data_IF_895739742635
#
_entry.id   IF_895739742635
#
_cell.length_a   1.000
_cell.length_b   1.000
_cell.length_c   1.000
_cell.angle_alpha   90.00
_cell.angle_beta   90.00
_cell.angle_gamma   90.00
#
_symmetry.space_group_name_H-M   'P 1'
#
loop_
_entity.id
_entity.type
_entity.pdbx_description
1 polymer ?
#
# COMPACT_ATOMS: atom_id res chain seq x y z
N UNK A 1 9.27 -54.29 -50.31
CA UNK A 1 9.10 -54.24 -49.22
C UNK A 1 9.87 -53.59 -48.30
N UNK A 2 10.02 -52.45 -48.29
CA UNK A 2 11.32 -52.13 -47.31
C UNK A 2 11.21 -50.28 -46.96
N UNK A 3 10.05 -50.18 -47.34
CA UNK A 3 9.49 -48.12 -48.06
C UNK A 3 9.07 -47.63 -46.72
N UNK A 4 7.57 -48.94 -46.13
CA UNK A 4 6.73 -48.70 -45.55
C UNK A 4 6.78 -48.77 -43.58
N UNK A 5 8.12 -49.17 -43.46
CA UNK A 5 8.31 -49.54 -41.76
C UNK A 5 9.22 -47.91 -41.30
N UNK A 6 9.80 -47.02 -42.37
CA UNK A 6 10.37 -45.92 -41.73
C UNK A 6 9.84 -44.97 -41.62
N UNK A 7 8.38 -44.88 -41.98
CA UNK A 7 7.45 -43.88 -42.15
C UNK A 7 6.37 -43.44 -40.95
N UNK A 8 6.47 -44.97 -39.97
CA UNK A 8 5.55 -45.02 -38.91
C UNK A 8 6.42 -44.13 -37.86
N UNK A 9 7.75 -44.51 -37.83
CA UNK A 9 8.64 -44.24 -36.52
C UNK A 9 8.19 -42.97 -36.28
N UNK A 10 8.14 -41.76 -37.66
CA UNK A 10 8.75 -40.53 -37.46
C UNK A 10 7.45 -39.50 -37.15
N UNK A 11 6.03 -40.43 -37.16
CA UNK A 11 4.59 -39.94 -35.94
C UNK A 11 4.51 -39.89 -35.23
N UNK A 12 5.54 -41.56 -34.27
CA UNK A 12 5.30 -41.12 -32.64
C UNK A 12 6.30 -40.41 -31.92
N UNK A 13 7.40 -39.73 -32.69
CA UNK A 13 8.12 -38.52 -32.28
C UNK A 13 7.37 -37.36 -32.35
N UNK A 14 6.52 -37.14 -33.37
CA UNK A 14 5.94 -35.58 -33.31
C UNK A 14 5.17 -35.36 -32.18
N UNK A 15 4.11 -36.47 -31.85
CA UNK A 15 3.24 -36.68 -30.53
C UNK A 15 4.03 -36.65 -28.75
N UNK A 16 5.07 -36.53 -28.79
CA UNK A 16 5.57 -36.70 -27.15
C UNK A 16 6.22 -35.33 -26.32
N UNK A 17 5.56 -34.44 -27.91
CA UNK A 17 6.10 -32.90 -27.28
C UNK A 17 5.25 -31.99 -26.84
N UNK A 18 5.95 -32.22 -25.26
CA UNK A 18 5.46 -30.85 -24.66
C UNK A 18 3.72 -30.80 -24.65
N UNK A 19 3.44 -31.51 -23.49
CA UNK A 19 2.88 -30.97 -22.21
C UNK A 19 3.46 -30.53 -20.90
N UNK A 20 4.43 -29.73 -21.22
CA UNK A 20 4.84 -28.96 -20.07
C UNK A 20 3.50 -27.98 -19.32
N UNK A 21 2.72 -28.62 -18.64
CA UNK A 21 1.79 -28.48 -18.34
C UNK A 21 2.33 -27.09 -16.84
N UNK A 22 2.68 -25.69 -17.26
CA UNK A 22 3.06 -24.91 -16.49
C UNK A 22 2.13 -25.01 -15.23
N UNK A 23 2.39 -25.70 -13.94
CA UNK A 23 1.90 -25.36 -13.21
C UNK A 23 1.72 -23.92 -12.30
N UNK A 24 0.50 -23.76 -12.78
CA UNK A 24 0.40 -22.23 -12.57
C UNK A 24 -0.14 -22.51 -11.20
N UNK A 25 0.78 -22.73 -10.50
CA UNK A 25 0.12 -22.63 -8.91
C UNK A 25 -0.65 -21.86 -8.46
N UNK A 26 -1.93 -22.56 -7.54
CA UNK A 26 -2.94 -22.16 -7.27
C UNK A 26 -2.82 -20.17 -6.44
N UNK A 27 -3.74 -19.57 -6.83
CA UNK A 27 -3.47 -18.29 -6.77
C UNK A 27 -3.55 -18.18 -4.86
N UNK A 28 -2.68 -17.79 -4.20
CA UNK A 28 -2.92 -17.64 -2.84
C UNK A 28 -4.18 -16.31 -2.66
N UNK A 29 -5.10 -17.08 -2.24
CA UNK A 29 -5.80 -16.03 -1.37
C UNK A 29 -5.43 -15.41 0.03
N UNK A 30 -5.25 -14.04 -0.27
CA UNK A 30 -4.56 -12.59 0.81
C UNK A 30 -5.87 -12.09 0.78
N UNK A 31 -5.91 -10.93 1.82
CA UNK A 31 -6.17 -9.35 2.13
C UNK A 31 -5.34 -8.75 2.35
N UNK A 32 -6.34 -7.26 1.64
CA UNK A 32 -5.50 -5.83 1.79
C UNK A 32 -6.49 -5.13 2.42
N UNK A 33 -5.81 -4.15 3.00
CA UNK A 33 -7.16 -3.03 3.63
C UNK A 33 -6.38 -2.05 2.48
N UNK A 34 -7.44 -0.81 2.46
CA UNK A 34 -7.43 0.56 1.37
C UNK A 34 -7.58 1.66 2.39
N UNK A 35 -6.47 3.01 1.43
CA UNK A 35 -6.29 4.35 2.40
C UNK A 35 -6.49 4.69 1.18
N UNK A 36 -6.84 6.47 1.11
CA UNK A 36 -6.65 7.25 0.33
C UNK A 36 -5.43 8.89 1.02
N UNK A 37 -4.65 8.70 0.01
CA UNK A 37 -3.71 10.14 0.22
C UNK A 37 -4.55 11.25 0.05
N UNK A 38 -5.33 11.96 -0.92
CA UNK A 38 -6.32 13.01 -0.75
C UNK A 38 -7.86 13.06 -0.18
N UNK A 39 -8.48 12.82 -0.77
CA UNK A 39 -10.04 12.73 -0.78
C UNK A 39 -10.34 10.81 -0.67
N UNK A 40 -11.62 10.74 -0.27
CA UNK A 40 -12.29 9.53 -0.24
C UNK A 40 -12.69 9.14 -1.77
N UNK A 41 -12.47 8.10 -2.08
CA UNK A 41 -12.82 7.77 -3.13
C UNK A 41 -13.92 6.77 -3.59
N UNK A 42 -15.11 7.09 -4.19
CA UNK A 42 -16.18 6.16 -4.11
C UNK A 42 -16.44 5.67 -5.81
N UNK A 43 -17.44 4.76 -5.46
CA UNK A 43 -17.82 3.82 -7.06
C UNK A 43 -16.75 2.99 -7.34
N UNK A 44 -16.03 2.64 -6.85
CA UNK A 44 -14.60 1.78 -6.70
C UNK A 44 -15.43 0.51 -6.99
N UNK A 45 -14.62 -0.54 -7.89
CA UNK A 45 -14.72 -1.80 -8.00
C UNK A 45 -13.54 -2.57 -8.02
N UNK A 46 -13.31 -3.78 -7.67
CA UNK A 46 -12.69 -4.91 -8.45
C UNK A 46 -13.22 -6.14 -8.60
N UNK A 47 -12.76 -6.96 -9.35
CA UNK A 47 -13.18 -8.47 -9.68
C UNK A 47 -12.23 -9.20 -8.71
N UNK A 48 -13.24 -10.65 -8.21
CA UNK A 48 -12.62 -11.83 -7.76
C UNK A 48 -13.30 -12.80 -8.24
N UNK A 49 -12.14 -13.51 -9.28
CA UNK A 49 -12.82 -13.94 -10.32
C UNK A 49 -13.96 -13.37 -11.10
N UNK A 50 -14.96 -13.97 -11.48
CA UNK A 50 -16.42 -13.04 -11.74
C UNK A 50 -17.10 -12.15 -10.48
N UNK A 51 -17.10 -12.18 -9.84
CA UNK A 51 -17.38 -11.61 -8.53
C UNK A 51 -16.87 -10.14 -8.67
N UNK A 52 -18.02 -8.89 -8.96
CA UNK A 52 -17.84 -8.01 -8.07
C UNK A 52 -17.39 -7.93 -7.42
N UNK A 53 -16.85 -7.05 -6.72
CA UNK A 53 -16.58 -6.43 -4.97
C UNK A 53 -16.45 -4.75 -5.44
N UNK A 54 -17.31 -3.95 -5.06
CA UNK A 54 -17.53 -3.16 -4.89
C UNK A 54 -16.49 -2.83 -3.50
N UNK A 55 -16.07 -1.01 -3.22
CA UNK A 55 -15.53 -1.04 -2.09
C UNK A 55 -15.52 1.18 -1.99
N UNK A 56 -15.78 1.84 -1.11
CA UNK A 56 -14.97 3.14 -0.82
C UNK A 56 -13.89 3.05 0.22
N UNK A 57 -12.74 3.96 -0.69
CA UNK A 57 -11.68 4.37 0.05
C UNK A 57 -11.41 5.57 0.89
N UNK A 58 -11.41 5.34 1.87
CA UNK A 58 -11.78 6.87 2.91
C UNK A 58 -10.45 7.18 3.25
N UNK A 59 -10.45 9.21 3.02
CA UNK A 59 -9.20 9.52 3.44
C UNK A 59 -9.41 9.90 5.12
N UNK A 60 -9.03 9.04 5.81
CA UNK A 60 -9.39 9.28 7.39
C UNK A 60 -8.64 8.30 8.07
N UNK A 61 -9.22 6.68 7.67
CA UNK A 61 -8.79 5.50 8.40
C UNK A 61 -8.18 4.83 7.12
N UNK A 62 -7.27 3.52 7.16
CA UNK A 62 -7.71 2.15 6.57
C UNK A 62 -9.17 1.55 6.48
N UNK A 63 -9.58 0.70 5.45
CA UNK A 63 -10.62 0.07 5.14
C UNK A 63 -10.55 -0.88 6.02
N UNK A 64 -11.66 -2.27 6.20
CA UNK A 64 -11.47 -3.61 6.63
C UNK A 64 -10.31 -3.87 5.37
N UNK A 65 -10.34 -5.25 6.13
CA UNK A 65 -9.54 -6.33 5.08
C UNK A 65 -10.13 -6.83 3.91
N UNK A 66 -10.25 -6.60 3.03
CA UNK A 66 -11.01 -7.32 2.00
C UNK A 66 -10.12 -8.44 0.93
N UNK A 67 -10.84 -9.22 0.94
CA UNK A 67 -10.12 -10.58 -0.01
C UNK A 67 -9.65 -10.34 -1.65
N UNK A 68 -8.36 -10.92 -1.98
CA UNK A 68 -8.19 -10.92 -2.85
C UNK A 68 -6.80 -12.28 -3.36
N UNK A 69 -6.90 -11.95 -4.88
CA UNK A 69 -5.59 -13.39 -5.12
C UNK A 69 -4.17 -12.33 -5.03
N UNK A 70 -3.37 -13.01 -4.20
CA UNK A 70 -1.88 -12.49 -4.64
C UNK A 70 -1.38 -13.45 -5.82
N UNK A 71 -0.03 -12.59 -6.07
CA UNK A 71 0.42 -12.90 -7.40
C UNK A 71 -0.19 -12.39 -8.56
N UNK A 72 -1.25 -12.17 -8.60
CA UNK A 72 -1.98 -11.60 -9.41
C UNK A 72 -1.93 -10.05 -9.71
N UNK A 73 -2.56 -9.25 -10.60
CA UNK A 73 -2.63 -7.83 -10.73
C UNK A 73 -4.20 -7.32 -10.17
N UNK A 74 -3.81 -7.08 -9.21
CA UNK A 74 -5.45 -6.62 -8.77
C UNK A 74 -5.40 -5.22 -9.45
N UNK A 75 -6.82 -5.04 -9.99
CA UNK A 75 -7.12 -3.87 -10.56
C UNK A 75 -8.31 -3.35 -10.44
N UNK A 76 -8.55 -2.22 -10.46
CA UNK A 76 -9.01 -1.12 -9.71
C UNK A 76 -10.27 -0.91 -10.74
N UNK A 77 -11.16 -0.73 -10.67
CA UNK A 77 -11.63 0.00 -11.62
C UNK A 77 -13.07 1.17 -11.75
N UNK A 78 -13.53 2.10 -12.18
CA UNK A 78 -14.56 2.80 -11.58
C UNK A 78 -15.79 3.06 -13.05
N UNK A 79 -17.28 2.76 -12.73
CA UNK A 79 -18.26 2.61 -13.91
C UNK A 79 -18.03 4.05 -14.65
N UNK A 80 -17.83 3.41 -16.04
CA UNK A 80 -17.89 4.53 -17.07
C UNK A 80 -19.20 5.17 -17.79
N UNK A 81 -19.30 5.17 -18.69
CA UNK A 81 -20.19 5.24 -20.22
C UNK A 81 -20.89 3.75 -19.80
N UNK A 82 -22.39 3.84 -19.95
CA UNK A 82 -23.32 3.20 -20.24
C UNK A 82 -22.83 2.28 -21.84
N UNK A 83 -22.77 0.68 -22.34
CA UNK A 83 -22.55 0.45 -23.60
C UNK A 83 -24.13 0.29 -24.75
N UNK A 84 -23.94 -0.59 -25.29
CA UNK A 84 -25.39 -0.37 -26.48
C UNK A 84 -25.75 -1.64 -25.60
N UNK A 85 -25.37 -2.52 -24.40
CA UNK A 85 -26.51 -3.45 -23.44
C UNK A 85 -26.66 -2.60 -21.96
N UNK A 86 -26.88 -1.43 -22.33
CA UNK A 86 -27.32 -0.56 -21.01
C UNK A 86 -26.13 -0.86 -19.84
N UNK A 87 -25.65 -1.25 -20.22
CA UNK A 87 -24.22 -1.89 -18.92
C UNK A 87 -23.40 -0.53 -18.74
N UNK A 88 -22.31 -0.19 -17.33
CA UNK A 88 -22.02 0.49 -17.25
C UNK A 88 -20.16 -0.01 -17.99
N UNK A 89 -19.73 0.44 -18.66
CA UNK A 89 -18.34 -0.02 -19.40
C UNK A 89 -17.23 0.12 -17.20
N UNK A 90 -16.10 -0.48 -16.99
CA UNK A 90 -15.62 -0.78 -16.53
C UNK A 90 -14.27 -0.26 -16.86
N UNK A 91 -13.89 1.40 -16.32
CA UNK A 91 -12.67 1.79 -16.37
C UNK A 91 -11.41 1.59 -15.39
N UNK A 92 -10.58 1.41 -15.78
CA UNK A 92 -9.17 0.62 -15.32
C UNK A 92 -8.90 2.21 -14.28
N UNK A 93 -8.49 1.94 -13.21
CA UNK A 93 -8.48 3.71 -12.37
C UNK A 93 -6.97 3.08 -11.59
N UNK A 94 -6.35 2.05 -11.39
CA UNK A 94 -5.24 1.79 -10.74
C UNK A 94 -5.32 0.23 -11.14
N UNK A 95 -3.61 -0.34 -11.17
CA UNK A 95 -3.34 -1.43 -10.86
C UNK A 95 -1.95 -1.80 -9.61
N UNK A 96 -2.37 -2.92 -9.12
CA UNK A 96 -1.38 -3.61 -8.50
C UNK A 96 -1.07 -4.84 -8.38
N UNK A 97 -0.14 -5.46 -7.90
CA UNK A 97 0.17 -6.69 -7.65
C UNK A 97 1.09 -7.06 -5.99
N UNK A 98 0.08 -8.06 -5.62
CA UNK A 98 -0.14 -7.91 -4.00
C UNK A 98 1.02 -8.92 -3.93
N UNK A 99 2.47 -8.97 -3.12
CA UNK A 99 3.20 -10.11 -3.15
C UNK A 99 2.23 -11.36 -2.48
N UNK A 100 2.46 -12.72 -2.87
CA UNK A 100 1.80 -13.90 -1.87
C UNK A 100 2.69 -13.91 -0.55
N UNK A 101 4.07 -13.49 -0.34
CA UNK A 101 4.35 -13.41 1.12
C UNK A 101 4.13 -12.05 1.69
N UNK A 102 3.35 -11.38 1.35
CA UNK A 102 3.31 -9.80 2.26
C UNK A 102 1.77 -10.08 3.13
N UNK A 103 2.03 -10.15 4.40
CA UNK A 103 1.25 -9.91 5.54
C UNK A 103 0.24 -8.99 5.41
N UNK A 104 -1.76 -8.66 5.29
CA UNK A 104 -2.03 -7.65 5.11
C UNK A 104 -1.62 -6.19 4.58
N UNK A 105 -1.22 -6.14 3.43
CA UNK A 105 -1.03 -4.85 2.92
C UNK A 105 -1.77 -3.78 2.78
N UNK A 106 -1.49 -2.35 3.14
CA UNK A 106 -2.35 -1.39 3.00
C UNK A 106 -1.99 -0.99 1.54
N UNK A 107 -3.17 -0.91 0.78
CA UNK A 107 -3.16 -0.24 -0.56
C UNK A 107 -3.30 1.46 -0.13
N UNK A 108 -2.20 2.47 -0.36
CA UNK A 108 -2.33 3.38 -0.06
C UNK A 108 -2.35 4.39 -1.71
N UNK A 109 -3.52 4.73 -2.26
CA UNK A 109 -3.78 5.40 -3.38
C UNK A 109 -3.63 6.85 -3.58
N UNK A 110 -3.01 7.20 -4.05
CA UNK A 110 -2.37 8.46 -4.36
C UNK A 110 -2.52 9.00 -5.84
N UNK A 111 -3.57 10.00 -5.80
CA UNK A 111 -3.78 10.69 -7.32
C UNK A 111 -2.70 10.76 -8.02
N UNK A 112 -2.47 10.77 -9.19
CA UNK A 112 -1.67 10.94 -10.63
C UNK A 112 -1.31 12.56 -10.84
N UNK A 113 -2.29 13.11 -10.21
CA UNK A 113 -2.21 14.87 -10.53
C UNK A 113 -2.34 15.11 -11.49
N UNK A 114 -2.25 14.53 -12.81
CA UNK A 114 -2.40 14.95 -14.50
C UNK A 114 -3.69 14.37 -14.91
N UNK A 115 -4.38 13.09 -14.77
CA UNK A 115 -5.13 12.77 -14.64
C UNK A 115 -6.67 12.45 -13.75
N UNK A 116 -8.07 12.98 -14.18
CA UNK A 116 -8.78 12.79 -13.09
C UNK A 116 -8.53 11.31 -13.11
N UNK A 117 -9.53 10.35 -11.79
CA UNK A 117 -9.49 9.42 -11.46
C UNK A 117 -8.53 7.87 -11.81
N UNK A 118 -7.45 8.77 -11.67
CA UNK A 118 -6.33 7.59 -12.08
C UNK A 118 -5.39 7.65 -10.78
N UNK A 119 -4.98 7.01 -10.12
CA UNK A 119 -4.02 6.75 -9.04
C UNK A 119 -2.71 5.61 -9.11
N UNK A 120 -2.17 5.95 -8.69
CA UNK A 120 -0.67 5.22 -8.14
C UNK A 120 -1.10 4.31 -6.34
N UNK A 121 -0.86 3.01 -6.39
CA UNK A 121 -0.74 2.41 -5.37
C UNK A 121 0.04 1.97 -4.95
N UNK A 122 0.61 2.93 -3.56
CA UNK A 122 1.86 2.30 -2.95
C UNK A 122 1.16 1.11 -1.62
N UNK A 123 2.17 -0.34 -1.69
CA UNK A 123 1.79 -1.09 -1.09
C UNK A 123 2.85 -0.73 0.67
N UNK A 124 2.28 -0.81 1.46
CA UNK A 124 2.09 -0.72 2.50
C UNK A 124 1.91 -1.84 3.93
N UNK A 125 2.94 -2.70 4.07
CA UNK A 125 2.95 -3.76 5.11
C UNK A 125 2.09 -3.55 6.52
N UNK A 126 1.46 -3.63 6.80
CA UNK A 126 0.79 -3.28 8.03
C UNK A 126 1.25 -4.78 8.85
N UNK A 127 2.42 -4.73 9.11
CA UNK A 127 2.51 -5.15 10.59
C UNK A 127 1.86 -3.97 11.66
N UNK A 128 0.89 -4.37 11.43
CA UNK A 128 0.22 -4.19 12.91
C UNK A 128 0.30 -5.12 14.26
N UNK A 129 1.71 -4.40 15.05
CA UNK A 129 2.43 -5.10 15.94
C UNK A 129 1.34 -5.34 17.03
N UNK A 130 0.78 -6.56 17.08
CA UNK A 130 -0.58 -7.05 17.99
C UNK A 130 0.18 -6.72 19.36
N UNK A 131 -0.37 -5.51 20.06
CA UNK A 131 -0.65 -5.18 21.58
C UNK A 131 0.64 -3.90 21.89
N UNK A 132 0.82 -3.11 21.05
CA UNK A 132 1.46 -2.25 21.57
C UNK A 132 0.30 -0.68 21.60
N UNK A 133 0.61 -0.12 22.67
CA UNK A 133 0.02 1.16 22.70
C UNK A 133 0.78 2.30 22.40
N UNK A 134 0.38 3.32 21.69
CA UNK A 134 1.39 4.94 21.61
C UNK A 134 2.34 4.61 20.37
N UNK A 135 2.11 3.26 19.41
CA UNK A 135 3.33 3.07 18.56
C UNK A 135 2.45 4.25 17.53
N UNK A 136 3.47 4.84 17.06
CA UNK A 136 3.69 5.72 15.76
C UNK A 136 4.53 4.75 14.47
N UNK A 137 3.58 4.59 13.30
CA UNK A 137 4.48 3.65 12.40
C UNK A 137 4.93 4.99 11.40
N UNK A 138 5.94 5.12 10.99
CA UNK A 138 6.39 6.41 10.13
C UNK A 138 6.88 5.81 8.50
N UNK A 139 6.05 6.26 8.03
CA UNK A 139 6.75 5.74 6.32
C UNK A 139 6.89 6.98 5.39
N UNK A 140 8.41 6.31 4.96
CA UNK A 140 9.28 7.51 4.21
C UNK A 140 9.01 7.05 2.89
N UNK A 141 7.83 8.11 2.10
CA UNK A 141 7.35 7.56 0.92
C UNK A 141 8.13 8.39 -0.39
N UNK A 142 9.12 9.70 0.24
CA UNK A 142 10.00 10.19 -0.26
C UNK A 142 10.99 10.29 -0.86
N UNK A 143 11.17 10.56 -1.96
CA UNK A 143 13.33 10.15 -2.76
C UNK A 143 14.72 10.72 -1.57
N UNK A 144 13.84 11.68 -0.54
CA UNK A 144 15.26 12.20 0.46
C UNK A 144 15.17 11.06 1.78
N UNK A 145 16.30 11.21 2.38
CA UNK A 145 16.53 10.86 3.56
C UNK A 145 15.89 11.96 4.37
N UNK A 146 15.82 11.36 5.36
CA UNK A 146 14.61 12.13 6.46
C UNK A 146 15.52 12.75 7.75
N UNK A 147 15.57 13.10 8.68
CA UNK A 147 15.56 13.47 9.71
C UNK A 147 14.32 13.91 10.64
N UNK A 148 13.80 12.81 11.63
CA UNK A 148 12.52 13.52 11.98
C UNK A 148 12.85 13.64 13.41
N UNK A 149 12.05 14.55 13.96
CA UNK A 149 12.48 14.92 15.80
C UNK A 149 10.83 15.19 15.71
N UNK A 150 10.35 13.87 17.19
CA UNK A 150 8.95 13.62 17.18
C UNK A 150 9.56 14.02 18.85
N UNK A 151 9.08 15.08 19.08
CA UNK A 151 8.93 15.38 20.75
C UNK A 151 10.47 15.64 20.94
N UNK A 152 11.31 14.66 21.73
CA UNK A 152 12.62 14.65 22.66
C UNK A 152 13.24 14.10 20.96
N UNK A 153 12.57 12.72 20.75
CA UNK A 153 13.17 11.60 19.77
C UNK A 153 13.67 11.96 18.63
N UNK A 154 14.69 12.00 18.42
CA UNK A 154 15.05 11.98 16.86
C UNK A 154 15.43 10.65 16.00
N UNK A 155 15.52 10.69 14.98
CA UNK A 155 15.88 9.38 14.22
C UNK A 155 15.84 9.87 12.48
N UNK A 156 16.91 9.18 12.33
CA UNK A 156 17.17 8.69 10.77
C UNK A 156 15.91 8.17 10.08
N UNK A 157 15.31 8.49 8.73
CA UNK A 157 15.12 7.29 8.04
C UNK A 157 14.87 7.52 6.67
N UNK A 158 15.95 6.87 6.05
CA UNK A 158 15.82 6.66 4.83
C UNK A 158 14.94 6.41 3.45
N UNK A 159 14.87 7.04 2.32
CA UNK A 159 14.12 7.33 1.53
C UNK A 159 13.14 5.60 1.53
N UNK A 160 12.22 5.30 1.25
CA UNK A 160 11.51 4.35 1.28
C UNK A 160 11.40 3.48 2.23
N UNK A 161 12.24 3.82 3.24
CA UNK A 161 11.72 3.20 4.72
C UNK A 161 10.50 3.43 5.19
N UNK A 162 10.48 2.56 5.89
CA UNK A 162 9.45 2.34 7.13
C UNK A 162 10.30 2.38 8.93
N UNK A 163 9.66 2.86 9.76
CA UNK A 163 10.40 2.57 11.07
C UNK A 163 9.04 2.72 11.96
N UNK A 164 8.97 2.01 12.83
CA UNK A 164 8.06 2.05 14.33
C UNK A 164 8.95 3.04 15.49
N UNK A 165 8.23 4.08 15.69
CA UNK A 165 8.34 4.77 17.22
C UNK A 165 7.46 4.45 18.29
N UNK A 166 7.75 4.19 19.50
CA UNK A 166 7.07 4.46 20.69
C UNK A 166 7.51 5.61 20.99
N UNK A 167 6.26 6.52 21.15
CA UNK A 167 6.40 7.64 22.26
C UNK A 167 5.72 7.35 23.96
N UNK A 168 6.80 7.60 24.50
CA UNK A 168 6.29 6.68 25.88
C UNK A 168 6.13 8.22 26.72
N UNK A 169 4.73 8.67 27.15
CA UNK A 169 4.36 9.04 28.05
C UNK A 169 4.49 11.04 28.00
N UNK A 170 4.24 11.07 26.62
CA UNK A 170 3.99 12.88 26.08
C UNK A 170 3.24 13.28 27.57
N UNK A 171 4.29 13.98 28.38
CA UNK A 171 3.34 15.32 29.33
C UNK A 171 2.93 16.33 28.59
N UNK A 172 1.80 15.95 28.02
CA UNK A 172 0.80 16.92 27.39
C UNK A 172 0.02 16.80 26.22
N UNK A 173 -1.46 17.77 26.05
CA UNK A 173 -1.90 17.45 24.75
C UNK A 173 -1.28 17.09 23.78
N UNK A 174 -0.36 18.27 23.47
CA UNK A 174 0.61 17.94 22.21
C UNK A 174 2.09 17.93 22.45
N UNK A 175 2.31 17.31 21.40
CA UNK A 175 4.02 16.91 20.91
C UNK A 175 4.43 17.65 20.05
N UNK A 176 6.06 18.18 19.36
CA UNK A 176 6.41 18.86 18.74
C UNK A 176 6.80 17.67 17.40
N UNK A 177 6.79 18.19 16.40
CA UNK A 177 7.14 17.33 15.05
C UNK A 177 7.74 18.20 14.26
N UNK A 178 9.16 17.59 13.82
CA UNK A 178 10.00 18.51 13.00
C UNK A 178 10.86 17.21 12.37
N UNK A 179 10.80 17.30 10.46
CA UNK A 179 10.91 16.88 9.71
C UNK A 179 12.08 17.75 8.87
N UNK A 180 13.37 17.14 8.60
CA UNK A 180 14.02 17.87 7.67
C UNK A 180 14.71 16.75 6.41
N UNK A 181 14.81 17.33 5.38
CA UNK A 181 15.20 16.77 4.53
C UNK A 181 16.39 17.12 4.16
N UNK A 182 16.80 16.17 3.88
CA UNK A 182 18.76 16.13 3.04
C UNK A 182 18.81 16.08 1.91
N UNK A 183 18.90 17.17 1.66
CA UNK A 183 19.19 17.97 0.08
C UNK A 183 20.22 17.50 -1.05
N UNK A 184 20.50 16.72 -1.85
CA UNK A 184 21.29 16.69 -2.72
C UNK A 184 22.19 17.78 -2.71
N UNK A 185 23.65 17.46 -2.75
CA UNK A 185 24.28 18.76 -2.32
C UNK A 185 26.12 18.34 -3.22
N UNK A 186 26.63 18.95 -3.99
CA UNK A 186 28.27 18.83 -4.37
C UNK A 186 29.15 18.81 -3.29
N UNK A 187 28.83 19.13 -1.81
CA UNK A 187 29.38 19.57 -0.10
C UNK A 187 28.94 19.26 1.01
N UNK A 188 29.20 19.51 1.81
CA UNK A 188 28.22 18.63 3.28
C UNK A 188 26.84 18.60 3.48
N UNK A 189 26.67 17.39 3.50
CA UNK A 189 25.45 16.87 3.88
C UNK A 189 24.20 18.40 4.51
N UNK A 190 23.77 18.98 3.45
CA UNK A 190 22.70 19.97 4.03
C UNK A 190 21.76 19.07 4.09
N UNK A 191 20.89 19.69 5.14
CA UNK A 191 19.55 19.41 6.12
C UNK A 191 18.10 20.22 5.79
N UNK A 192 17.50 20.82 4.98
CA UNK A 192 16.79 21.23 4.91
C UNK A 192 15.15 21.11 5.57
N UNK A 193 14.51 21.85 6.77
CA UNK A 193 13.71 21.64 7.62
C UNK A 193 12.33 22.15 6.91
N UNK A 194 11.59 20.74 6.54
CA UNK A 194 10.25 20.61 5.41
C UNK A 194 8.95 21.30 6.36
N UNK A 195 8.73 20.49 7.29
CA UNK A 195 8.23 19.94 8.83
C UNK A 195 7.71 20.93 9.75
N UNK A 196 7.21 21.14 10.23
CA UNK A 196 7.56 21.90 11.61
C UNK A 196 6.02 21.96 11.90
N UNK A 197 5.62 21.63 13.40
CA UNK A 197 4.39 21.57 13.80
C UNK A 197 4.16 21.49 14.94
N UNK A 198 2.87 21.15 16.06
CA UNK A 198 2.59 20.59 16.86
C UNK A 198 1.62 19.45 16.76
N UNK A 199 1.26 18.24 17.28
CA UNK A 199 0.45 17.41 17.17
C UNK A 199 -0.33 16.39 18.19
N UNK A 200 -1.64 16.89 18.15
CA UNK A 200 -2.27 16.05 19.25
C UNK A 200 -1.90 14.63 19.91
N UNK A 201 -1.28 14.28 21.12
CA UNK A 201 -0.70 13.27 21.91
C UNK A 201 -2.53 12.42 21.96
N UNK A 202 -2.81 11.87 21.52
CA UNK A 202 -4.29 10.96 21.90
C UNK A 202 -3.58 9.14 22.63
N UNK A 203 -3.46 9.06 23.99
CA UNK A 203 -3.31 8.58 24.85
C UNK A 203 -4.26 7.26 24.35
N UNK A 204 -3.37 5.77 24.03
CA UNK A 204 -4.27 4.30 23.88
C UNK A 204 -4.63 4.25 22.03
N UNK A 205 -3.83 5.14 21.74
CA UNK A 205 -3.97 5.28 20.15
C UNK A 205 -2.99 5.33 19.43
N UNK A 206 -2.58 4.66 18.48
CA UNK A 206 -1.61 4.48 17.60
C UNK A 206 -1.59 4.95 16.44
N UNK A 207 -0.65 5.69 15.70
CA UNK A 207 -0.37 6.63 14.57
C UNK A 207 -0.01 5.68 13.14
N UNK A 208 -0.60 5.98 12.45
CA UNK A 208 0.36 5.56 10.81
C UNK A 208 0.56 7.18 10.22
N UNK A 209 1.74 7.56 9.98
CA UNK A 209 1.94 8.35 9.76
C UNK A 209 2.87 8.44 8.29
N UNK A 210 2.62 8.96 7.58
CA UNK A 210 3.01 9.07 6.15
C UNK A 210 3.85 10.36 5.32
N UNK A 211 4.97 10.24 4.94
CA UNK A 211 5.59 11.83 4.25
C UNK A 211 5.71 11.46 3.20
N UNK A 212 5.47 12.31 1.74
CA UNK A 212 5.96 11.65 0.37
C UNK A 212 6.05 13.15 -0.06
N UNK A 213 6.50 13.66 -0.90
CA UNK A 213 7.01 14.56 -1.85
C UNK A 213 5.98 15.67 -2.19
N UNK A 214 5.84 16.48 -2.47
CA UNK A 214 4.76 17.34 -2.81
C UNK A 214 4.78 17.32 -3.90
N UNK A 215 3.86 17.13 -4.92
CA UNK A 215 3.62 17.33 -6.33
C UNK A 215 3.90 18.63 -6.80
N UNK A 216 4.86 18.99 -7.82
CA UNK A 216 5.44 19.71 -8.26
C UNK A 216 6.05 21.30 -7.50
N UNK A 217 6.56 20.59 -6.65
CA UNK A 217 7.43 21.30 -5.60
C UNK A 217 8.38 20.49 -4.36
N UNK A 218 9.72 20.91 -5.72
CA UNK A 218 10.82 20.39 -5.09
C UNK A 218 11.75 20.77 -3.57
N UNK A 219 11.90 19.65 -3.02
CA UNK A 219 12.43 20.17 -1.65
C UNK A 219 11.16 20.60 -0.48
N UNK A 220 9.98 19.96 -1.35
CA UNK A 220 8.75 19.91 0.09
C UNK A 220 8.12 18.56 0.04
N UNK A 221 7.68 18.44 1.28
CA UNK A 221 6.80 16.95 1.53
C UNK A 221 5.61 17.65 1.96
N UNK A 222 4.79 16.39 1.90
CA UNK A 222 3.15 16.48 2.43
C UNK A 222 3.33 15.02 3.64
N UNK A 223 2.40 15.80 4.75
CA UNK A 223 2.41 15.08 5.88
C UNK A 223 1.28 14.37 5.96
N UNK A 224 0.85 13.31 6.17
CA UNK A 224 -0.42 12.66 6.38
C UNK A 224 -0.52 11.70 7.82
N UNK A 225 -1.24 12.08 8.98
CA UNK A 225 -0.79 10.84 9.91
C UNK A 225 -2.44 10.72 10.24
N UNK A 226 -2.87 9.47 10.15
CA UNK A 226 -4.01 8.50 10.86
C UNK A 226 -4.21 8.12 12.21
N UNK A 227 -4.82 8.25 13.24
CA UNK A 227 -4.55 7.18 14.34
C UNK A 227 -6.15 6.40 14.12
N UNK A 228 -5.07 5.03 14.58
CA UNK A 228 -5.80 3.94 14.51
C UNK A 228 -6.07 3.58 16.30
N UNK A 229 -7.35 3.39 16.98
CA UNK A 229 -7.71 2.69 18.05
C UNK A 229 -6.62 1.54 18.10
N UNK A 230 -5.83 1.51 19.18
CA UNK A 230 -5.35 0.07 19.84
C UNK A 230 -6.09 -0.86 19.95
N UNK A 231 -6.23 -2.33 18.87
CA UNK A 231 -6.90 -2.95 19.69
C UNK A 231 -6.60 -3.67 21.26
N UNK A 232 -7.59 -3.83 21.74
CA UNK A 232 -7.15 -4.35 22.98
C UNK A 232 -7.29 -6.20 22.65
N UNK A 233 -6.40 -6.64 23.14
CA UNK A 233 -6.08 -8.34 22.95
C UNK A 233 -7.52 -8.52 23.31
N UNK A 234 -8.30 -9.31 23.20
CA UNK A 234 -9.07 -10.13 22.87
C UNK A 234 -9.22 -10.49 24.76
N UNK A 235 -9.97 -10.19 25.96
CA UNK A 235 -10.26 -10.60 27.18
C UNK A 235 -9.79 -11.98 27.04
N UNK A 236 -8.65 -12.89 27.59
CA UNK A 236 -8.50 -14.72 27.52
C UNK A 236 -9.99 -14.55 27.98
N UNK A 237 -10.99 -15.28 27.35
CA UNK A 237 -12.38 -16.15 27.89
C UNK A 237 -11.81 -16.87 29.51
N UNK A 238 -12.59 -16.13 30.62
CA UNK A 238 -12.71 -17.00 31.86
C UNK A 238 -13.21 -17.91 31.47
N UNK A 239 -13.08 -19.40 31.39
CA UNK A 239 -13.67 -20.35 31.44
C UNK A 239 -13.06 -20.94 33.10
#
# INVERSE_FOLDING_TARGET
MQHTFKFLLLVSLLIGSITAQAQTEAPIKTSFSALSWNQSIRGIHYFVGSQRIDLSIPNGAPTPAYECWADRSLTFYKDGPKDASGEPISIPIASTTIASNTPDPLLLFIDQGNQTDQYRIAQIQLRLQANGQDLYRIFNLSEFNLMTKFDEKRLALDAGKDLTLTLPGINGPNFGVMIALQMPSETPQEWQLAYNTFWPYRAGRSGLIFISDRPNRPGKIDVRRYYIPTQTAPEPNSQ
#
